data_IF_823885502785
#
_entry.id   IF_823885502785
#
_cell.length_a   1.000
_cell.length_b   1.000
_cell.length_c   1.000
_cell.angle_alpha   90.00
_cell.angle_beta   90.00
_cell.angle_gamma   90.00
#
_symmetry.space_group_name_H-M   'P 1'
#
loop_
_entity.id
_entity.type
_entity.pdbx_description
1 polymer ?
#
# COMPACT_ATOMS: atom_id res chain seq x y z
N UNK A 1 -10.46 1.55 -4.80
CA UNK A 1 -10.09 2.56 -3.37
C UNK A 1 -11.58 2.82 -3.09
N UNK A 2 -11.83 2.71 -1.68
CA UNK A 2 -12.74 3.20 -0.94
C UNK A 2 -12.96 4.96 -0.24
N UNK A 3 -11.92 5.64 -0.01
CA UNK A 3 -12.16 6.93 0.30
C UNK A 3 -10.55 7.76 0.05
N UNK A 4 -10.52 9.02 0.59
CA UNK A 4 -10.08 10.17 0.12
C UNK A 4 -9.50 10.43 1.83
N UNK A 5 -8.89 9.73 2.36
CA UNK A 5 -8.31 9.90 4.09
C UNK A 5 -7.29 11.43 4.10
N UNK A 6 -6.97 11.40 3.14
CA UNK A 6 -6.06 13.09 3.47
C UNK A 6 -5.66 13.80 2.00
N UNK A 7 -5.96 15.17 1.91
CA UNK A 7 -5.64 16.33 1.07
C UNK A 7 -4.44 16.90 1.35
N UNK A 8 -4.17 17.36 0.15
CA UNK A 8 -3.29 18.08 0.20
C UNK A 8 -3.30 19.46 0.71
N UNK A 9 -2.73 20.98 1.12
CA UNK A 9 -3.38 22.24 1.34
C UNK A 9 -4.16 22.49 -0.34
N UNK A 10 -3.86 22.81 -1.07
CA UNK A 10 -4.60 22.51 -2.49
C UNK A 10 -6.27 22.01 -2.03
N UNK A 11 -6.38 20.75 -1.37
CA UNK A 11 -7.53 20.14 -1.67
C UNK A 11 -7.56 18.93 -2.54
N UNK A 12 -6.75 18.79 -3.23
CA UNK A 12 -6.53 17.72 -3.84
C UNK A 12 -6.25 16.22 -3.35
N UNK A 13 -6.46 15.10 -3.95
CA UNK A 13 -5.90 13.57 -3.01
C UNK A 13 -4.66 13.45 -2.87
N UNK A 14 -3.99 13.69 -1.56
CA UNK A 14 -2.83 13.15 -1.34
C UNK A 14 -2.48 11.93 -0.67
N UNK A 15 -3.27 11.26 -0.18
CA UNK A 15 -3.72 9.77 0.39
C UNK A 15 -4.91 9.01 0.02
N UNK A 16 -4.57 7.76 -0.21
CA UNK A 16 -6.46 7.01 -0.81
C UNK A 16 -6.03 6.24 -0.06
N UNK A 17 -7.45 5.65 0.38
CA UNK A 17 -7.38 4.00 1.28
C UNK A 17 -7.70 2.92 -0.36
N UNK A 18 -7.64 1.94 -0.19
CA UNK A 18 -7.50 0.95 -1.13
C UNK A 18 -8.50 -0.70 -0.04
N UNK A 19 -9.09 -1.06 -1.27
CA UNK A 19 -9.28 -2.44 -1.02
C UNK A 19 -8.32 -3.27 -0.48
N UNK A 20 -8.50 -4.19 0.43
CA UNK A 20 -7.39 -4.85 0.90
C UNK A 20 -6.76 -6.42 -0.08
N UNK A 21 -8.00 -6.62 -1.18
CA UNK A 21 -8.31 -7.88 -2.05
C UNK A 21 -8.49 -7.03 -3.60
N UNK A 22 -8.22 -7.47 -4.31
CA UNK A 22 -8.46 -6.83 -5.64
C UNK A 22 -9.76 -8.02 -6.00
N UNK A 23 -10.19 -8.09 -7.45
CA UNK A 23 -11.39 -8.89 -7.93
C UNK A 23 -10.98 -10.32 -8.33
N UNK A 24 -9.96 -10.44 -8.09
CA UNK A 24 -9.57 -12.06 -8.37
C UNK A 24 -9.29 -12.84 -6.68
N UNK A 25 -9.46 -11.85 -5.81
CA UNK A 25 -9.16 -12.24 -4.45
C UNK A 25 -7.51 -12.19 -3.83
N UNK A 26 -6.84 -11.30 -4.58
CA UNK A 26 -5.26 -11.15 -4.30
C UNK A 26 -4.68 -10.20 -3.49
N UNK A 27 -4.25 -10.44 -2.58
CA UNK A 27 -3.75 -9.42 -1.89
C UNK A 27 -3.17 -7.73 -1.74
N UNK A 28 -3.53 -6.76 -1.82
CA UNK A 28 -2.73 -5.48 -2.00
C UNK A 28 -2.31 -5.24 -0.57
N UNK A 29 -1.03 -5.44 -0.58
CA UNK A 29 0.26 -4.90 0.26
C UNK A 29 0.00 -3.73 1.75
N UNK A 30 -0.90 -2.44 1.20
CA UNK A 30 -1.37 -1.13 1.62
C UNK A 30 -1.94 -1.06 1.32
N UNK A 31 -3.27 -0.44 2.64
CA UNK A 31 -4.28 0.03 3.06
C UNK A 31 -4.42 1.99 2.30
N UNK A 32 -3.12 2.15 2.63
CA UNK A 32 -3.21 3.55 2.47
C UNK A 32 -2.10 3.98 1.57
N UNK A 33 -2.36 4.58 0.70
CA UNK A 33 -1.74 5.15 -0.76
C UNK A 33 -1.34 7.00 -0.71
N UNK A 34 0.00 7.09 -1.14
CA UNK A 34 0.15 8.47 -1.80
C UNK A 34 -0.35 8.49 -2.89
N UNK A 35 -0.78 9.70 -3.29
CA UNK A 35 -1.18 9.89 -4.72
C UNK A 35 -0.78 11.19 -5.04
N UNK A 36 -0.41 12.27 -4.05
CA UNK A 36 0.30 13.51 -4.41
C UNK A 36 1.72 13.53 -4.96
N UNK A 37 2.09 13.84 -6.12
CA UNK A 37 3.40 13.61 -6.87
C UNK A 37 4.64 13.96 -5.64
N UNK A 38 3.97 15.49 -5.30
CA UNK A 38 5.16 15.64 -4.44
C UNK A 38 5.27 15.61 -3.06
N UNK A 39 4.75 14.84 -2.41
CA UNK A 39 5.08 14.54 -1.40
C UNK A 39 5.28 12.55 -1.99
N UNK A 40 5.10 12.31 -2.83
CA UNK A 40 5.48 10.89 -3.18
C UNK A 40 7.05 11.09 -3.72
N UNK A 41 7.27 11.83 -4.54
CA UNK A 41 8.33 12.84 -5.08
C UNK A 41 9.85 12.91 -3.74
N UNK A 42 9.35 13.79 -2.30
CA UNK A 42 9.74 14.00 -1.15
C UNK A 42 9.76 12.73 0.19
N UNK A 43 8.92 12.05 -0.22
CA UNK A 43 8.95 10.51 0.69
C UNK A 43 10.26 9.86 -0.42
N UNK A 44 10.35 9.45 -1.31
CA UNK A 44 11.21 8.84 -2.39
C UNK A 44 12.14 9.23 -2.07
N UNK A 45 13.36 10.69 -1.86
CA UNK A 45 14.16 11.26 -1.39
C UNK A 45 14.73 10.65 -0.18
N UNK A 46 13.87 10.40 0.95
CA UNK A 46 13.96 10.15 1.96
C UNK A 46 14.35 8.78 1.89
N UNK A 47 13.88 7.79 1.02
CA UNK A 47 14.06 6.13 0.90
C UNK A 47 15.38 6.43 0.19
N UNK A 48 15.76 7.31 -1.01
CA UNK A 48 16.93 7.12 -2.02
C UNK A 48 17.96 7.28 -0.96
N UNK A 49 18.02 8.29 0.26
CA UNK A 49 18.92 8.73 1.25
C UNK A 49 19.11 7.88 2.22
N UNK A 50 18.76 6.81 2.44
CA UNK A 50 19.03 5.37 3.28
C UNK A 50 17.71 5.25 4.04
N UNK A 51 16.75 6.16 4.21
CA UNK A 51 15.60 6.24 4.73
C UNK A 51 15.07 4.92 5.85
N UNK A 52 15.03 3.87 4.70
CA UNK A 52 14.18 2.49 4.82
C UNK A 52 15.54 1.69 6.24
N UNK A 53 16.50 1.69 6.01
CA UNK A 53 17.37 1.38 6.66
C UNK A 53 18.09 1.68 8.10
N UNK A 54 17.98 3.07 8.00
CA UNK A 54 17.78 4.41 9.50
C UNK A 54 16.51 3.88 10.24
N UNK A 55 15.31 3.55 9.50
CA UNK A 55 13.92 3.72 10.61
C UNK A 55 13.83 2.14 10.81
N UNK A 56 14.35 1.24 10.21
CA UNK A 56 14.07 -0.18 10.39
C UNK A 56 15.30 -0.17 11.98
N UNK A 57 16.52 0.45 11.76
CA UNK A 57 17.36 0.44 12.69
C UNK A 57 16.59 1.06 13.80
N UNK A 58 16.07 2.34 14.01
CA UNK A 58 15.10 3.11 14.73
C UNK A 58 14.29 2.14 15.74
N UNK A 59 12.91 1.77 14.74
CA UNK A 59 12.31 0.92 15.08
C UNK A 59 12.51 -0.24 15.84
N UNK A 60 13.61 -0.94 15.89
CA UNK A 60 14.54 -2.14 16.43
C UNK A 60 14.86 -1.48 17.93
N UNK A 61 15.22 -0.73 17.72
CA UNK A 61 16.22 -0.13 19.11
C UNK A 61 15.28 1.17 19.77
N UNK A 62 14.09 1.67 19.48
CA UNK A 62 13.14 2.17 20.16
C UNK A 62 12.06 1.76 20.37
N UNK A 63 11.60 1.44 21.81
CA UNK A 63 10.19 0.70 22.49
C UNK A 63 8.95 1.68 21.79
N UNK A 64 8.96 2.75 22.07
CA UNK A 64 7.90 3.66 21.37
C UNK A 64 7.51 3.60 20.11
N UNK A 65 8.58 3.33 19.05
CA UNK A 65 7.92 3.24 17.82
C UNK A 65 7.95 1.96 17.33
N UNK A 66 8.59 0.77 17.61
CA UNK A 66 8.22 -0.78 17.96
C UNK A 66 6.41 -0.07 18.20
N UNK A 67 6.02 -0.10 19.60
CA UNK A 67 4.62 0.08 19.68
C UNK A 67 3.98 0.66 19.18
N UNK A 68 4.50 1.82 18.68
CA UNK A 68 3.28 2.75 17.21
C UNK A 68 3.13 2.00 15.74
N UNK A 69 4.22 1.37 16.15
CA UNK A 69 4.10 0.19 14.68
C UNK A 69 3.31 -1.14 14.85
N UNK A 70 3.13 -1.54 16.27
CA UNK A 70 2.00 -2.45 16.56
C UNK A 70 0.79 -2.18 16.28
N UNK A 71 0.53 -1.08 16.94
CA UNK A 71 -0.70 -0.29 17.52
C UNK A 71 -0.94 -0.41 16.09
N UNK A 72 -0.56 0.43 14.65
CA UNK A 72 -0.78 1.11 13.96
C UNK A 72 -1.11 -0.69 12.82
N UNK A 73 -0.54 -1.59 12.69
CA UNK A 73 -0.33 -2.75 12.60
C UNK A 73 -2.21 -3.38 12.96
N UNK A 74 -2.21 -3.65 13.96
CA UNK A 74 -3.54 -4.22 14.58
C UNK A 74 -4.80 -3.00 14.50
N UNK A 75 -4.79 -1.66 14.24
CA UNK A 75 -6.04 -0.86 13.55
C UNK A 75 -6.28 -0.68 11.96
N UNK A 76 -5.15 -1.55 11.17
CA UNK A 76 -4.50 -1.54 9.87
C UNK A 76 -5.84 -3.29 9.24
N UNK A 77 -5.40 -3.60 10.54
CA UNK A 77 -5.90 -5.26 10.35
C UNK A 77 -7.29 -5.16 10.50
N UNK A 78 -7.72 -4.57 11.74
CA UNK A 78 -9.41 -4.34 11.91
C UNK A 78 -10.29 -3.82 10.69
N UNK A 79 -9.61 -2.60 9.97
CA UNK A 79 -10.11 -1.42 9.09
C UNK A 79 -9.85 -2.78 7.87
N UNK A 80 -9.34 -3.57 7.65
CA UNK A 80 -8.96 -4.30 6.34
C UNK A 80 -10.30 -5.31 6.53
N UNK A 81 -9.98 -5.95 7.48
CA UNK A 81 -11.33 -6.80 7.59
C UNK A 81 -12.74 -6.17 7.43
N UNK A 82 -13.07 -5.34 8.28
CA UNK A 82 -14.14 -4.31 7.96
C UNK A 82 -14.25 -4.24 6.54
N UNK A 83 -13.52 -3.70 5.89
CA UNK A 83 -13.28 -3.62 4.49
C UNK A 83 -13.93 -4.91 3.56
N UNK A 84 -13.01 -5.60 4.10
CA UNK A 84 -12.91 -6.74 3.04
C UNK A 84 -14.19 -7.82 3.53
N UNK A 85 -14.94 -7.31 4.37
CA UNK A 85 -16.56 -7.73 5.03
C UNK A 85 -17.57 -6.80 4.16
N UNK A 86 -17.13 -5.36 4.15
CA UNK A 86 -18.52 -4.76 3.75
C UNK A 86 -18.92 -4.74 2.31
N UNK A 87 -17.65 -5.60 1.31
CA UNK A 87 -17.61 -5.14 -0.01
C UNK A 87 -17.41 -6.67 -0.22
N UNK A 88 -17.82 -8.11 0.58
CA UNK A 88 -17.77 -9.12 -0.02
C UNK A 88 -16.65 -9.61 -0.49
N UNK A 89 -15.56 -9.48 -0.27
CA UNK A 89 -14.13 -9.80 -0.95
C UNK A 89 -13.26 -10.93 -1.26
N UNK A 90 -13.46 -11.76 -2.05
CA UNK A 90 -12.72 -13.21 -2.33
C UNK A 90 -11.32 -12.64 -1.75
N UNK A 91 -10.49 -13.87 -0.83
CA UNK A 91 -9.26 -13.95 -0.18
C UNK A 91 -8.47 -15.00 -0.67
N UNK A 92 -7.99 -15.08 -1.56
CA UNK A 92 -7.08 -16.75 -1.98
C UNK A 92 -6.26 -17.05 -0.65
N UNK A 93 -6.02 -16.66 0.37
CA UNK A 93 -4.70 -16.44 0.78
C UNK A 93 -5.43 -16.58 2.54
N UNK A 94 -6.77 -17.10 2.63
CA UNK A 94 -8.02 -17.00 3.54
C UNK A 94 -8.10 -15.86 4.84
N UNK A 95 -7.45 -14.62 4.14
CA UNK A 95 -7.57 -13.71 4.66
C UNK A 95 -5.73 -13.48 5.73
N UNK A 96 -4.77 -14.23 5.67
CA UNK A 96 -3.59 -14.21 6.02
C UNK A 96 -3.16 -12.52 6.22
N UNK A 97 -2.83 -12.32 4.75
CA UNK A 97 -2.56 -10.68 4.57
C UNK A 97 -3.36 -9.77 5.21
N UNK A 98 -4.54 -9.95 5.67
CA UNK A 98 -5.34 -8.77 6.42
C UNK A 98 -4.74 -8.49 7.89
N UNK A 99 -3.63 -9.46 8.24
CA UNK A 99 -3.09 -9.16 9.77
C UNK A 99 -1.39 -8.59 9.58
N UNK A 100 -1.18 -8.18 8.39
CA UNK A 100 0.24 -7.74 8.26
C UNK A 100 0.19 -6.13 8.47
N UNK A 101 1.59 -5.99 8.54
CA UNK A 101 2.04 -4.45 9.33
C UNK A 101 1.65 -3.72 8.33
N UNK A 102 1.70 -2.42 8.41
CA UNK A 102 2.00 -0.98 7.89
C UNK A 102 3.21 -1.49 6.26
N UNK A 103 2.39 -1.30 5.39
CA UNK A 103 3.14 -1.49 3.88
C UNK A 103 3.57 -3.43 3.99
N UNK A 104 2.52 -4.04 4.69
CA UNK A 104 2.71 -5.49 4.32
C UNK A 104 3.41 -6.36 4.85
N UNK A 105 4.04 -6.01 6.29
CA UNK A 105 5.50 -6.28 6.65
C UNK A 105 4.93 -7.41 7.53
N UNK A 106 5.65 -8.39 7.61
CA UNK A 106 5.05 -9.44 9.04
C UNK A 106 5.75 -9.00 9.89
N UNK A 107 7.01 -9.46 9.96
CA UNK A 107 7.48 -8.78 10.97
C UNK A 107 7.19 -6.82 11.47
N UNK A 108 7.19 -6.52 12.50
CA UNK A 108 6.92 -5.33 12.68
C UNK A 108 7.79 -4.27 13.21
N UNK A 109 8.80 -4.92 13.33
CA UNK A 109 9.99 -3.74 13.26
C UNK A 109 11.19 -3.67 11.93
N UNK A 110 10.58 -4.28 10.70
CA UNK A 110 11.32 -3.78 10.12
C UNK A 110 9.93 -2.95 9.26
N UNK A 111 11.15 -1.77 8.37
CA UNK A 111 10.37 -0.74 7.38
C UNK A 111 10.49 -1.22 6.11
N UNK A 112 9.76 -1.63 5.57
CA UNK A 112 9.77 -1.74 3.84
C UNK A 112 9.83 -0.49 2.84
N UNK A 113 9.26 0.50 3.19
CA UNK A 113 8.39 1.35 2.50
C UNK A 113 7.64 2.80 3.06
N UNK A 114 8.55 3.59 3.23
CA UNK A 114 8.31 5.20 4.02
C UNK A 114 7.13 5.69 3.58
N UNK A 115 7.14 5.40 1.93
CA UNK A 115 5.54 5.82 1.46
C UNK A 115 4.29 5.23 2.64
N UNK A 116 4.33 4.12 2.79
CA UNK A 116 3.23 3.59 3.39
C UNK A 116 3.30 4.19 4.51
N UNK A 117 3.99 4.28 5.11
CA UNK A 117 3.89 4.82 6.73
C UNK A 117 3.42 6.07 7.02
N UNK A 118 4.05 6.94 5.74
CA UNK A 118 3.46 8.33 5.93
C UNK A 118 2.48 8.25 4.74
N UNK A 119 1.69 7.79 4.51
CA UNK A 119 0.39 7.31 3.97
C UNK A 119 -0.54 7.19 5.24
N UNK A 120 -0.09 5.96 5.82
CA UNK A 120 -0.63 5.65 7.14
C UNK A 120 -1.18 6.74 8.36
N UNK A 121 0.12 7.49 8.87
CA UNK A 121 -0.37 8.54 9.27
C UNK A 121 -1.26 9.58 9.13
N UNK A 122 -0.86 9.84 7.39
CA UNK A 122 -1.95 11.10 7.11
C UNK A 122 -3.39 10.73 7.02
N UNK A 123 -3.42 9.73 6.73
CA UNK A 123 -5.45 8.67 7.11
C UNK A 123 -5.15 8.53 8.56
N UNK A 124 -4.77 8.50 9.30
CA UNK A 124 -4.72 7.75 11.02
C UNK A 124 -3.86 8.82 11.76
N UNK A 125 -4.20 9.85 12.19
CA UNK A 125 -3.10 10.88 12.59
C UNK A 125 -3.01 10.39 14.26
N UNK A 126 -1.90 10.69 14.78
CA UNK A 126 -1.38 9.54 16.34
C UNK A 126 -0.62 8.45 15.52
N UNK A 127 -0.32 7.91 14.51
CA UNK A 127 0.86 7.00 14.33
C UNK A 127 2.16 7.56 14.61
N UNK A 128 2.46 7.85 15.55
CA UNK A 128 3.82 8.13 16.00
C UNK A 128 4.88 7.84 14.81
N UNK A 129 5.54 6.97 14.79
CA UNK A 129 6.20 5.95 14.09
C UNK A 129 6.48 7.02 12.19
N UNK A 130 5.33 6.62 11.52
CA UNK A 130 4.75 7.26 10.22
C UNK A 130 4.49 8.91 10.46
N UNK A 131 4.60 9.30 11.53
CA UNK A 131 4.30 10.77 12.28
C UNK A 131 5.78 11.19 11.73
N UNK A 132 6.90 10.54 12.56
CA UNK A 132 8.10 11.07 12.56
C UNK A 132 9.29 10.31 11.46
N UNK A 133 8.26 9.71 10.95
CA UNK A 133 9.17 9.64 9.36
C UNK A 133 8.93 11.07 8.38
N UNK A 134 7.05 11.55 8.42
CA UNK A 134 6.98 12.54 7.75
C UNK A 134 7.44 13.50 7.99
N UNK A 135 7.98 14.20 9.53
CA UNK A 135 8.70 14.97 9.90
C UNK A 135 9.74 15.16 9.41
N UNK A 136 10.60 14.01 9.37
CA UNK A 136 12.07 14.38 8.07
C UNK A 136 12.09 14.66 6.63
N UNK A 137 10.76 14.58 6.01
CA UNK A 137 10.46 14.82 4.90
C UNK A 137 10.21 16.67 4.50
N UNK A 138 11.07 16.92 4.03
CA UNK A 138 11.42 18.56 3.34
C UNK A 138 10.52 18.92 2.13
N UNK A 139 9.50 19.62 2.28
CA UNK A 139 8.59 20.03 1.41
C UNK A 139 7.82 19.42 0.57
N UNK A 140 6.37 18.82 1.64
CA UNK A 140 5.99 17.70 1.21
C UNK A 140 4.71 17.88 0.05
N UNK A 141 4.61 19.13 0.10
CA UNK A 141 3.50 20.01 -0.96
C UNK A 141 4.35 20.70 -2.00
N UNK A 142 3.81 20.75 -2.94
CA UNK A 142 3.98 21.82 -3.98
C UNK A 142 4.05 23.15 -3.57
N UNK A 143 4.29 24.41 -3.72
CA UNK A 143 4.08 26.10 -3.28
C UNK A 143 3.22 26.79 -4.42
N UNK A 144 2.95 26.23 -5.64
CA UNK A 144 2.97 26.63 -6.52
C UNK A 144 1.96 25.99 -7.13
N UNK A 145 0.77 24.90 -6.58
CA UNK A 145 -0.28 24.32 -6.65
C UNK A 145 -0.03 23.07 -8.32
N UNK A 146 1.09 23.21 -8.67
CA UNK A 146 1.63 22.62 -9.92
C UNK A 146 0.73 21.15 -10.08
N UNK A 147 0.51 20.32 -8.87
CA UNK A 147 -0.28 19.37 -9.05
C UNK A 147 -1.88 19.43 -9.88
N UNK A 148 -2.24 20.53 -9.68
CA UNK A 148 -3.95 20.81 -10.49
C UNK A 148 -3.37 20.45 -11.82
N UNK A 149 -2.19 21.05 -12.78
CA UNK A 149 -1.48 20.22 -13.64
C UNK A 149 -2.49 18.57 -14.04
N UNK A 150 -2.13 17.53 -13.35
CA UNK A 150 -2.57 16.49 -13.25
C UNK A 150 -3.96 16.53 -13.12
N UNK A 151 -5.00 17.12 -13.20
CA UNK A 151 -6.40 16.73 -12.57
C UNK A 151 -6.87 17.21 -14.35
N UNK A 152 -5.81 17.88 -14.80
CA UNK A 152 -6.46 18.83 -16.18
C UNK A 152 -6.26 18.31 -17.46
N UNK A 153 -5.39 16.84 -17.71
CA UNK A 153 -5.85 15.83 -18.77
C UNK A 153 -6.61 14.88 -18.41
N UNK A 154 -7.78 15.39 -19.59
CA UNK A 154 -8.87 14.65 -20.14
C UNK A 154 -8.95 13.31 -19.36
N UNK A 155 -9.80 13.32 -18.02
CA UNK A 155 -10.53 11.99 -17.83
C UNK A 155 -11.53 11.45 -18.59
N UNK A 156 -11.04 11.23 -19.85
CA UNK A 156 -11.53 10.26 -20.60
C UNK A 156 -11.64 9.07 -19.76
N UNK A 157 -13.38 8.69 -19.74
CA UNK A 157 -14.19 7.47 -18.83
C UNK A 157 -12.78 6.35 -18.99
N UNK A 158 -12.22 5.97 -18.67
CA UNK A 158 -11.73 4.88 -18.57
C UNK A 158 -12.71 3.59 -17.96
N UNK A 159 -13.19 3.01 -19.26
CA UNK A 159 -13.88 2.22 -18.66
C UNK A 159 -12.93 0.56 -18.60
N UNK A 160 -13.46 -0.07 -17.72
CA UNK A 160 -12.17 -0.47 -17.01
C UNK A 160 -11.42 -1.56 -18.46
N UNK A 161 -10.67 -1.30 -18.80
CA UNK A 161 -9.78 -2.38 -19.51
C UNK A 161 -9.23 -3.41 -18.34
N UNK A 162 -9.97 -4.39 -17.94
CA UNK A 162 -9.42 -5.59 -17.53
C UNK A 162 -7.87 -5.79 -17.87
N UNK A 163 -7.07 -5.61 -16.93
CA UNK A 163 -5.50 -6.68 -17.39
C UNK A 163 -5.91 -7.86 -18.20
N UNK A 164 -4.79 -7.40 -19.38
CA UNK A 164 -4.99 -8.30 -20.17
C UNK A 164 -4.24 -9.52 -19.42
N UNK A 165 -5.21 -10.48 -19.67
CA UNK A 165 -4.98 -12.43 -19.44
C UNK A 165 -3.14 -12.62 -19.89
N UNK A 166 -2.82 -12.92 -18.88
CA UNK A 166 -1.38 -13.41 -19.17
C UNK A 166 -1.45 -14.95 -20.32
N UNK A 167 -0.81 -14.91 -21.30
CA UNK A 167 -1.16 -16.18 -22.29
C UNK A 167 -0.66 -17.44 -20.99
N UNK A 168 -1.46 -18.89 -21.15
CA UNK A 168 -0.86 -19.78 -20.16
C UNK A 168 -0.08 -20.34 -21.03
N UNK A 169 0.99 -21.01 -19.58
CA UNK A 169 2.04 -21.70 -19.95
C UNK A 169 1.71 -22.89 -20.27
N UNK A 170 2.64 -23.42 -21.31
CA UNK A 170 2.59 -24.65 -22.11
C UNK A 170 2.47 -26.12 -21.27
N UNK A 171 1.33 -26.90 -21.12
CA UNK A 171 1.12 -27.67 -20.39
C UNK A 171 1.71 -28.71 -20.28
N UNK A 172 2.18 -29.59 -19.41
CA UNK A 172 2.55 -31.04 -19.79
C UNK A 172 1.77 -31.47 -19.86
N UNK A 173 1.97 -32.59 -21.27
CA UNK A 173 1.59 -33.06 -21.73
C UNK A 173 1.62 -34.30 -21.19
N UNK A 174 0.95 -35.23 -20.24
CA UNK A 174 1.06 -36.58 -20.07
C UNK A 174 0.22 -37.13 -20.84
N UNK A 175 1.43 -38.23 -22.07
CA UNK A 175 1.15 -39.35 -22.75
C UNK A 175 0.54 -40.65 -21.78
N UNK A 176 -0.26 -41.14 -21.12
CA UNK A 176 -0.68 -42.65 -21.48
C UNK A 176 -0.80 -42.70 -22.68
N UNK A 177 -0.60 -44.42 -23.04
CA UNK A 177 -0.98 -45.42 -23.44
C UNK A 177 -0.24 -46.48 -23.01
N UNK A 178 -1.26 -47.75 -23.12
CA UNK A 178 -1.00 -49.05 -22.98
C UNK A 178 -0.69 -50.04 -24.11
N UNK A 179 -0.41 -51.10 -24.05
CA UNK A 179 0.18 -52.09 -24.85
C UNK A 179 -1.05 -52.63 -25.79
N UNK A 180 -0.43 -53.43 -26.55
CA UNK A 180 0.15 -54.70 -27.12
C UNK A 180 0.11 -55.58 -28.58
N UNK A 181 -0.05 -56.12 -28.82
CA UNK A 181 0.92 -57.65 -28.58
C UNK A 181 1.72 -57.87 -29.84
N UNK A 182 3.43 -58.38 -29.96
CA UNK A 182 3.76 -60.07 -30.57
C UNK A 182 3.61 -60.99 -29.73
#
# INVERSE_FOLDING_TARGET
MTSVPARCPYGFPAVVEDLPYDDRGRPFPTLYYCTCPTLVAAVSRVESDGGVARWTARVASEPELARSAAEAAADSAIRRADLARAHELRMVDDGDSLSTGVGGVVDLLTVKCLHAHVAHALARPGYELGEAILAEVAGPWCRDRRCAALLSADAGAVEGSGVPAHPPAPGDGAGSRGGEPA
#
